data_IF_704258745414
#
_entry.id   IF_704258745414
#
_cell.length_a   1.000
_cell.length_b   1.000
_cell.length_c   1.000
_cell.angle_alpha   90.00
_cell.angle_beta   90.00
_cell.angle_gamma   90.00
#
_symmetry.space_group_name_H-M   'P 1'
#
loop_
_entity.id
_entity.type
_entity.pdbx_description
1 polymer ?
#
# COMPACT_ATOMS: atom_id res chain seq x y z
N UNK A 1 -23.08 -20.56 -26.17
CA UNK A 1 -22.48 -19.98 -24.88
C UNK A 1 -23.17 -19.24 -23.91
N UNK A 2 -23.14 -19.29 -22.95
CA UNK A 2 -24.26 -18.55 -22.10
C UNK A 2 -23.11 -17.76 -21.05
N UNK A 3 -22.89 -16.30 -21.31
CA UNK A 3 -22.03 -15.59 -20.65
C UNK A 3 -21.95 -15.54 -19.28
N UNK A 4 -21.40 -16.15 -18.25
CA UNK A 4 -21.20 -15.26 -17.25
C UNK A 4 -21.44 -14.17 -16.39
N UNK A 5 -22.49 -13.40 -16.13
CA UNK A 5 -22.62 -12.55 -15.56
C UNK A 5 -22.43 -12.60 -13.48
N UNK A 6 -22.16 -11.54 -13.35
CA UNK A 6 -21.77 -11.63 -11.77
C UNK A 6 -22.92 -10.65 -11.03
N UNK A 7 -24.15 -10.60 -10.78
CA UNK A 7 -24.68 -10.49 -9.75
C UNK A 7 -24.25 -9.75 -8.38
N UNK A 8 -24.08 -8.18 -8.23
CA UNK A 8 -23.85 -7.71 -7.26
C UNK A 8 -25.01 -7.15 -6.23
N UNK A 9 -25.73 -7.00 -5.29
CA UNK A 9 -26.41 -6.17 -4.45
C UNK A 9 -25.98 -4.58 -3.99
N UNK A 10 -26.56 -4.00 -4.25
CA UNK A 10 -26.08 -2.98 -2.94
C UNK A 10 -26.76 -3.40 -1.62
N UNK A 11 -27.03 -2.65 -0.39
CA UNK A 11 -27.30 -2.54 1.02
C UNK A 11 -29.18 -2.51 0.82
N UNK A 12 -29.28 -1.95 -0.05
CA UNK A 12 -31.32 -2.05 -0.08
C UNK A 12 -31.55 -3.54 -1.23
N UNK A 13 -30.82 -3.87 -1.04
CA UNK A 13 -30.91 -5.40 -1.79
C UNK A 13 -31.42 -5.70 -3.16
N UNK A 14 -31.35 -4.27 -4.41
CA UNK A 14 -31.19 -4.31 -5.46
C UNK A 14 -30.12 -4.91 -6.52
N UNK A 15 -30.50 -5.55 -7.27
CA UNK A 15 -29.54 -6.23 -7.87
C UNK A 15 -29.02 -5.14 -9.05
N UNK A 16 -27.64 -5.50 -9.75
CA UNK A 16 -27.27 -5.10 -10.22
C UNK A 16 -26.72 -5.96 -11.40
N UNK A 17 -26.25 -5.70 -12.75
CA UNK A 17 -25.47 -7.08 -13.45
C UNK A 17 -24.54 -6.57 -14.01
N UNK A 18 -23.22 -6.78 -13.09
CA UNK A 18 -21.95 -6.42 -13.60
C UNK A 18 -21.15 -6.78 -14.61
N UNK A 19 -20.95 -6.28 -15.80
CA UNK A 19 -20.68 -6.91 -17.08
C UNK A 19 -19.32 -7.18 -16.79
N UNK A 20 -19.18 -8.21 -17.28
CA UNK A 20 -17.94 -8.67 -17.15
C UNK A 20 -17.35 -8.00 -18.66
N UNK A 21 -16.40 -7.45 -18.85
CA UNK A 21 -15.65 -6.39 -20.08
C UNK A 21 -14.78 -7.65 -20.45
N UNK A 22 -15.71 -7.95 -21.66
CA UNK A 22 -14.93 -8.85 -23.20
C UNK A 22 -14.06 -8.26 -23.50
N UNK A 23 -13.27 -8.93 -23.65
CA UNK A 23 -11.90 -8.17 -24.55
C UNK A 23 -12.55 -7.95 -26.00
N UNK A 24 -12.36 -6.60 -26.26
CA UNK A 24 -13.11 -6.30 -27.93
C UNK A 24 -12.09 -5.54 -28.59
N UNK A 25 -11.24 -5.80 -29.05
CA UNK A 25 -10.41 -5.04 -30.58
C UNK A 25 -10.72 -4.08 -30.92
N UNK A 26 -10.03 -3.14 -31.44
CA UNK A 26 -10.02 -1.35 -31.02
C UNK A 26 -10.73 -1.80 -32.56
N UNK A 27 -11.81 -0.12 -32.45
CA UNK A 27 -12.33 0.61 -33.24
C UNK A 27 -12.17 1.93 -33.41
N UNK A 28 -11.19 2.91 -33.73
CA UNK A 28 -11.46 4.79 -33.57
C UNK A 28 -12.91 4.77 -33.95
N UNK A 29 -13.46 6.23 -33.55
CA UNK A 29 -14.74 6.57 -34.30
C UNK A 29 -14.33 7.55 -35.11
N UNK A 30 -14.93 8.03 -35.78
CA UNK A 30 -14.62 9.33 -37.01
C UNK A 30 -14.74 10.17 -36.72
N UNK A 31 -13.73 11.41 -36.98
CA UNK A 31 -13.69 12.43 -36.86
C UNK A 31 -14.90 13.12 -37.76
N UNK A 32 -15.44 14.30 -37.15
CA UNK A 32 -16.20 15.08 -38.37
C UNK A 32 -15.35 16.71 -38.33
N UNK A 33 -15.52 16.87 -39.57
CA UNK A 33 -15.20 17.98 -40.48
C UNK A 33 -14.99 19.16 -40.23
N UNK A 34 -13.60 19.90 -40.67
CA UNK A 34 -14.08 21.29 -40.54
C UNK A 34 -13.42 22.24 -41.82
N UNK A 35 -13.65 22.92 -42.35
CA UNK A 35 -13.63 23.38 -43.74
C UNK A 35 -11.70 24.35 -44.38
N UNK A 36 -11.51 23.98 -45.52
CA UNK A 36 -10.92 24.88 -46.43
C UNK A 36 -9.57 25.79 -45.65
N UNK A 37 -8.49 25.77 -46.76
CA UNK A 37 -8.00 26.50 -47.39
C UNK A 37 -6.80 26.65 -48.18
N UNK A 38 -7.11 26.98 -49.59
CA UNK A 38 -6.07 27.17 -51.10
C UNK A 38 -4.76 26.26 -51.11
N UNK A 39 -4.82 25.42 -52.25
CA UNK A 39 -3.19 25.25 -53.06
C UNK A 39 -2.77 26.32 -53.83
N UNK A 40 -1.36 26.53 -54.26
CA UNK A 40 -0.95 26.11 -55.47
C UNK A 40 0.35 25.05 -55.33
N UNK A 41 0.08 23.89 -56.14
CA UNK A 41 0.97 23.64 -57.70
C UNK A 41 2.90 22.80 -57.44
N UNK A 42 2.41 21.50 -58.02
CA UNK A 42 3.49 20.90 -59.01
C UNK A 42 5.13 20.57 -58.01
N UNK A 43 5.55 19.03 -58.01
CA UNK A 43 5.71 19.01 -59.20
C UNK A 43 5.77 17.37 -59.33
N UNK A 44 5.85 16.78 -60.61
CA UNK A 44 5.40 15.27 -61.18
C UNK A 44 6.68 14.38 -61.08
N UNK A 45 6.58 13.31 -61.06
CA UNK A 45 7.56 12.22 -61.83
C UNK A 45 8.31 11.50 -61.12
N UNK A 46 8.82 9.73 -61.32
CA UNK A 46 8.14 8.90 -61.69
C UNK A 46 8.10 7.65 -60.91
N UNK A 47 7.21 6.56 -61.17
CA UNK A 47 7.11 5.50 -60.76
C UNK A 47 8.64 4.45 -60.99
N UNK A 48 8.83 3.94 -60.10
CA UNK A 48 9.68 2.30 -59.68
C UNK A 48 8.90 1.41 -59.64
N UNK A 49 8.60 0.20 -60.54
CA UNK A 49 8.11 -1.12 -60.27
C UNK A 49 8.40 -2.43 -59.51
N UNK A 50 8.12 -3.57 -59.22
CA UNK A 50 8.15 -4.87 -58.98
C UNK A 50 9.04 -5.19 -57.70
N UNK A 51 9.34 -6.52 -57.67
CA UNK A 51 7.96 -7.75 -57.82
C UNK A 51 7.35 -8.40 -56.49
N UNK A 52 6.25 -8.59 -57.10
CA UNK A 52 5.27 -9.93 -55.95
C UNK A 52 5.94 -11.10 -56.11
N UNK A 53 6.52 -11.63 -54.82
CA UNK A 53 6.24 -12.97 -54.49
C UNK A 53 4.92 -13.65 -53.94
N UNK A 54 4.74 -14.63 -55.04
CA UNK A 54 3.42 -15.75 -54.45
C UNK A 54 4.50 -16.66 -53.62
N UNK A 55 3.64 -16.77 -51.98
CA UNK A 55 3.70 -18.04 -51.75
C UNK A 55 2.46 -18.67 -51.26
N UNK A 56 2.53 -19.98 -52.01
CA UNK A 56 1.38 -20.48 -51.95
C UNK A 56 0.66 -21.23 -50.34
N UNK A 57 -0.76 -21.31 -50.32
CA UNK A 57 -1.46 -22.15 -49.05
C UNK A 57 -0.94 -23.25 -49.20
N UNK A 58 -0.83 -24.27 -48.23
CA UNK A 58 -0.64 -25.69 -48.20
C UNK A 58 -1.32 -25.88 -46.72
N UNK A 59 -2.22 -25.95 -46.49
CA UNK A 59 -3.17 -26.53 -45.04
C UNK A 59 -2.94 -27.98 -45.44
N UNK A 60 -2.41 -28.88 -44.48
CA UNK A 60 -2.96 -30.06 -44.16
C UNK A 60 -3.33 -29.93 -42.50
N UNK A 61 -3.93 -30.46 -42.50
CA UNK A 61 -5.35 -30.92 -41.51
C UNK A 61 -4.77 -32.46 -41.08
N UNK A 62 -4.57 -32.36 -40.05
CA UNK A 62 -4.65 -34.14 -39.75
C UNK A 62 -5.74 -34.25 -38.19
N UNK A 63 -6.65 -34.83 -38.53
CA UNK A 63 -7.66 -34.58 -37.25
C UNK A 63 -6.89 -36.42 -36.64
N UNK A 64 -6.89 -36.21 -34.82
CA UNK A 64 -6.68 -37.90 -34.65
C UNK A 64 -8.29 -37.58 -33.60
N UNK A 65 -9.20 -38.42 -34.19
CA UNK A 65 -10.09 -38.59 -32.86
C UNK A 65 -10.43 -39.45 -31.62
N UNK A 66 -11.04 -39.03 -30.26
CA UNK A 66 -10.95 -39.94 -29.34
C UNK A 66 -11.52 -41.33 -29.68
N UNK A 67 -11.23 -42.27 -28.64
CA UNK A 67 -12.26 -43.34 -27.77
C UNK A 67 -10.69 -44.48 -27.36
N UNK A 68 -11.19 -45.02 -26.05
CA UNK A 68 -12.18 -44.57 -25.25
C UNK A 68 -12.09 -45.94 -23.84
N UNK A 69 -12.48 -45.89 -23.02
CA UNK A 69 -12.95 -47.26 -21.83
C UNK A 69 -11.98 -47.35 -20.86
N UNK A 70 -12.47 -47.21 -19.76
CA UNK A 70 -13.02 -47.88 -18.54
C UNK A 70 -12.28 -48.84 -17.34
N UNK A 71 -12.64 -48.67 -16.37
CA UNK A 71 -12.70 -49.06 -15.23
C UNK A 71 -11.54 -50.65 -15.10
N UNK A 72 -11.14 -49.82 -14.08
CA UNK A 72 -10.97 -51.07 -13.08
C UNK A 72 -10.53 -51.02 -11.39
N UNK A 73 -11.51 -51.37 -10.61
CA UNK A 73 -11.60 -51.35 -9.03
C UNK A 73 -10.55 -52.21 -8.70
N UNK A 74 -10.06 -52.18 -7.54
CA UNK A 74 -9.36 -52.78 -6.25
C UNK A 74 -9.01 -51.87 -5.21
N UNK A 75 -10.03 -52.90 -3.97
CA UNK A 75 -9.38 -52.86 -2.62
C UNK A 75 -8.52 -53.37 -2.28
N UNK A 76 -8.43 -52.44 -1.21
CA UNK A 76 -6.89 -53.71 -0.60
C UNK A 76 -6.04 -52.94 0.56
N UNK A 77 -6.71 -53.12 1.31
CA UNK A 77 -6.36 -53.07 3.22
C UNK A 77 -5.12 -53.59 2.93
N UNK A 78 -4.23 -52.72 3.96
CA UNK A 78 -3.06 -53.26 4.59
C UNK A 78 -2.45 -52.51 5.68
N UNK A 79 -2.46 -52.41 6.78
CA UNK A 79 -2.02 -52.07 7.85
C UNK A 79 -0.49 -52.54 8.82
N UNK A 80 0.28 -51.54 9.59
CA UNK A 80 0.92 -52.42 10.07
C UNK A 80 2.81 -51.91 9.38
N UNK A 81 3.25 -50.87 9.89
CA UNK A 81 4.58 -50.69 10.72
C UNK A 81 5.10 -49.28 10.54
N UNK A 82 4.87 -48.81 11.69
CA UNK A 82 6.59 -48.48 12.71
C UNK A 82 8.05 -48.40 11.81
N UNK A 83 8.22 -47.34 11.89
CA UNK A 83 9.92 -47.03 11.87
C UNK A 83 10.03 -46.13 12.66
N UNK A 84 10.64 -46.35 13.82
CA UNK A 84 11.78 -45.57 14.65
C UNK A 84 12.71 -45.15 14.06
N UNK A 85 13.11 -43.87 13.68
CA UNK A 85 14.66 -42.99 13.59
C UNK A 85 15.37 -42.53 14.51
N UNK A 86 16.02 -43.88 14.24
CA UNK A 86 17.07 -44.13 15.33
C UNK A 86 17.84 -41.90 15.41
N UNK A 87 18.42 -41.67 17.07
CA UNK A 87 19.08 -40.90 17.09
C UNK A 87 21.10 -41.17 16.80
N UNK A 88 21.50 -39.99 15.90
CA UNK A 88 22.94 -40.37 15.20
C UNK A 88 22.87 -39.28 15.60
N UNK A 89 24.05 -38.93 16.31
CA UNK A 89 25.54 -37.53 16.67
C UNK A 89 26.58 -38.46 17.62
N UNK A 90 27.44 -38.15 17.18
CA UNK A 90 28.22 -37.27 17.21
C UNK A 90 29.51 -37.42 16.24
N UNK A 91 30.47 -36.14 15.24
CA UNK A 91 31.74 -36.24 14.98
C UNK A 91 32.15 -35.01 15.48
N UNK A 92 32.95 -35.02 15.90
CA UNK A 92 33.51 -33.56 16.30
C UNK A 92 34.24 -33.14 15.10
N UNK A 93 34.40 -31.77 15.26
CA UNK A 93 35.28 -30.72 14.48
C UNK A 93 35.59 -29.94 15.68
N UNK A 94 37.23 -30.02 15.42
CA UNK A 94 37.77 -29.18 16.30
C UNK A 94 38.24 -27.64 15.86
N UNK A 95 38.66 -27.06 16.01
CA UNK A 95 39.14 -25.26 15.95
C UNK A 95 38.66 -23.97 15.97
N UNK A 96 38.72 -23.33 17.37
CA UNK A 96 38.39 -22.31 17.60
C UNK A 96 40.17 -21.32 18.58
N UNK A 97 39.97 -20.61 18.00
CA UNK A 97 41.86 -20.19 18.58
C UNK A 97 41.43 -18.99 19.89
N UNK A 98 42.36 -19.30 20.63
CA UNK A 98 42.40 -18.90 22.11
C UNK A 98 42.78 -17.26 22.48
N UNK A 99 42.34 -16.39 23.30
CA UNK A 99 42.57 -15.24 23.81
C UNK A 99 42.91 -15.33 25.08
N UNK A 100 43.92 -14.60 25.50
CA UNK A 100 44.75 -14.73 26.83
C UNK A 100 43.86 -14.21 28.39
N UNK A 101 44.37 -14.49 29.44
CA UNK A 101 43.47 -14.45 30.25
C UNK A 101 43.75 -13.05 31.15
N UNK A 102 42.74 -12.12 30.82
CA UNK A 102 43.03 -10.90 32.20
C UNK A 102 43.20 -11.36 33.59
N UNK A 103 43.68 -10.75 34.14
CA UNK A 103 43.80 -11.19 35.83
C UNK A 103 43.29 -10.62 36.57
N UNK A 104 42.95 -11.17 37.76
CA UNK A 104 42.33 -11.14 39.01
C UNK A 104 42.96 -9.58 39.76
N UNK A 105 42.22 -8.81 40.22
CA UNK A 105 42.57 -8.68 41.56
C UNK A 105 41.33 -7.81 42.21
N UNK A 106 40.93 -8.01 43.49
CA UNK A 106 40.11 -8.89 44.55
C UNK A 106 39.59 -6.99 44.96
N UNK A 107 38.22 -6.88 45.41
CA UNK A 107 38.15 -5.34 46.47
C UNK A 107 36.87 -5.94 46.61
N UNK A 108 36.73 -6.38 47.89
CA UNK A 108 35.31 -6.82 48.56
C UNK A 108 34.88 -4.96 48.96
N UNK A 109 33.81 -4.64 48.66
CA UNK A 109 33.37 -3.60 49.46
C UNK A 109 31.72 -4.47 49.28
N UNK A 110 31.05 -4.20 50.94
CA UNK A 110 29.66 -4.49 51.09
C UNK A 110 28.97 -3.16 50.52
N UNK A 111 28.27 -2.79 49.54
CA UNK A 111 27.37 -1.61 50.01
C UNK A 111 25.66 -2.33 50.38
N UNK A 112 25.16 -1.47 50.96
CA UNK A 112 24.29 -2.06 51.34
C UNK A 112 22.63 -2.18 50.55
N UNK A 113 21.85 -3.00 50.39
CA UNK A 113 20.24 -2.94 49.64
C UNK A 113 19.73 -1.92 50.44
N UNK A 114 19.80 -0.63 49.68
CA UNK A 114 18.28 0.39 50.03
C UNK A 114 17.22 -0.19 48.90
N UNK A 115 16.17 -0.81 49.95
CA UNK A 115 15.09 -0.72 49.02
C UNK A 115 14.09 0.28 48.69
N UNK A 116 14.52 0.78 47.60
CA UNK A 116 13.72 2.58 47.36
C UNK A 116 12.61 2.07 46.59
N UNK A 117 11.12 1.50 47.23
CA UNK A 117 10.21 1.12 46.57
C UNK A 117 9.36 2.33 46.08
N UNK A 118 10.07 3.08 45.15
CA UNK A 118 9.74 4.10 44.15
C UNK A 118 8.85 3.77 43.30
N UNK A 119 7.56 3.76 43.65
CA UNK A 119 6.04 3.67 43.03
C UNK A 119 6.05 4.61 41.73
N UNK A 120 6.64 4.06 40.57
CA UNK A 120 6.58 4.96 39.17
C UNK A 120 4.89 4.45 38.93
N UNK A 121 4.01 5.31 39.56
CA UNK A 121 2.95 5.78 38.74
C UNK A 121 2.97 6.46 37.22
N UNK A 122 2.88 5.62 36.52
CA UNK A 122 2.65 5.57 35.95
C UNK A 122 1.24 6.28 35.21
N UNK A 123 1.28 7.98 35.25
CA UNK A 123 0.20 8.95 35.33
C UNK A 123 -0.30 8.69 33.93
N UNK A 124 -1.54 8.02 33.91
CA UNK A 124 -2.39 8.07 32.18
C UNK A 124 -2.85 9.51 32.45
N UNK A 125 -2.49 10.53 31.46
CA UNK A 125 -3.06 11.70 31.67
C UNK A 125 -4.17 11.31 30.68
N UNK A 126 -5.28 10.92 31.60
CA UNK A 126 -6.58 11.02 31.02
C UNK A 126 -7.08 12.22 30.34
N UNK A 127 -7.15 12.46 29.08
CA UNK A 127 -7.67 13.76 28.48
C UNK A 127 -8.94 13.28 28.12
N UNK A 128 -9.66 13.99 29.35
CA UNK A 128 -11.62 14.23 29.33
C UNK A 128 -11.70 15.43 28.54
N UNK A 129 -11.79 15.11 27.22
CA UNK A 129 -12.86 15.96 26.38
C UNK A 129 -14.15 16.07 26.40
N UNK A 130 -14.70 16.59 26.64
CA UNK A 130 -16.14 17.02 27.10
C UNK A 130 -16.43 17.50 25.58
N UNK A 131 -16.80 16.35 24.31
CA UNK A 131 -17.54 16.85 23.52
C UNK A 131 -18.78 17.76 23.77
N UNK A 132 -18.62 19.36 23.08
CA UNK A 132 -19.41 20.74 23.58
C UNK A 132 -19.96 21.86 22.39
N UNK A 133 -19.54 20.42 21.23
CA UNK A 133 -19.68 21.23 19.62
C UNK A 133 -20.89 21.59 19.74
N UNK A 134 -21.37 22.79 20.37
CA UNK A 134 -22.52 23.98 19.57
C UNK A 134 -22.90 24.17 18.27
N UNK A 135 -24.16 23.53 17.70
CA UNK A 135 -24.06 24.23 16.34
C UNK A 135 -24.53 25.37 16.76
N UNK A 136 -24.17 26.20 16.05
CA UNK A 136 -24.70 27.57 15.75
C UNK A 136 -25.30 27.62 14.23
N UNK A 137 -26.81 27.66 13.98
CA UNK A 137 -27.50 27.93 13.07
C UNK A 137 -27.24 29.25 12.46
N UNK A 138 -26.77 29.39 11.36
CA UNK A 138 -26.79 30.77 10.35
C UNK A 138 -27.47 30.89 9.88
N UNK A 139 -29.12 31.58 10.20
CA UNK A 139 -29.93 31.84 8.84
C UNK A 139 -29.73 32.96 8.31
N UNK A 140 -29.55 32.60 6.88
CA UNK A 140 -29.13 33.39 5.78
C UNK A 140 -30.52 33.94 5.37
N UNK A 141 -31.13 35.15 6.20
CA UNK A 141 -32.14 35.89 5.55
C UNK A 141 -31.61 37.03 4.26
N UNK A 142 -32.65 36.53 2.86
CA UNK A 142 -32.78 36.93 1.85
C UNK A 142 -33.26 38.21 1.67
N UNK A 143 -32.57 39.58 1.88
CA UNK A 143 -33.66 40.92 2.16
C UNK A 143 -33.22 41.96 0.96
N UNK A 144 -34.41 41.64 0.22
CA UNK A 144 -34.74 42.71 -1.31
C UNK A 144 -34.50 44.22 -0.57
N UNK A 145 -33.51 44.45 -1.56
CA UNK A 145 -33.42 46.07 -1.69
C UNK A 145 -33.98 46.67 -2.54
N UNK A 146 -35.31 47.59 -2.52
CA UNK A 146 -35.85 48.23 -3.25
C UNK A 146 -35.46 50.11 -2.97
N UNK A 147 -35.73 50.54 -4.15
CA UNK A 147 -35.32 52.39 -4.90
C UNK A 147 -35.83 52.85 -3.44
N UNK A 148 -35.11 54.02 -2.80
CA UNK A 148 -35.81 55.66 -2.98
C UNK A 148 -34.48 56.75 -2.55
N UNK A 149 -34.91 57.70 -3.63
CA UNK A 149 -34.29 58.62 -3.83
C UNK A 149 -33.88 59.32 -3.32
N UNK A 150 -32.85 60.66 -3.34
CA UNK A 150 -33.03 62.26 -2.74
C UNK A 150 -32.32 62.48 -1.58
N UNK A 151 -31.22 63.64 -1.91
CA UNK A 151 -31.49 64.74 -1.03
C UNK A 151 -29.98 64.96 -0.06
N UNK A 152 -29.16 65.83 -0.36
CA UNK A 152 -28.36 66.49 -0.06
C UNK A 152 -27.15 66.70 1.07
N UNK A 153 -26.79 67.39 0.81
CA UNK A 153 -25.56 68.66 1.23
C UNK A 153 -24.57 67.75 1.95
N UNK A 154 -23.09 69.09 1.78
CA UNK A 154 -22.10 68.97 1.96
C UNK A 154 -21.52 68.94 3.51
N UNK A 155 -20.32 68.23 4.24
CA UNK A 155 -19.40 68.57 4.61
C UNK A 155 -18.16 68.09 4.89
N UNK A 156 -17.06 68.49 5.37
CA UNK A 156 -15.63 68.41 4.71
C UNK A 156 -15.12 67.26 5.90
N UNK A 157 -14.19 66.02 5.30
CA UNK A 157 -13.36 65.26 6.09
C UNK A 157 -11.84 65.11 5.30
N UNK A 158 -10.70 64.99 5.43
CA UNK A 158 -9.61 64.94 5.00
C UNK A 158 -9.16 63.28 4.52
N UNK A 159 -7.89 63.19 3.88
CA UNK A 159 -7.97 62.51 2.51
C UNK A 159 -7.27 61.05 3.79
N UNK A 160 -7.95 59.80 3.71
CA UNK A 160 -7.84 58.79 4.55
C UNK A 160 -6.06 58.12 3.73
N UNK A 161 -4.89 58.19 4.57
CA UNK A 161 -4.32 57.02 4.26
C UNK A 161 -4.27 56.05 3.84
N UNK A 162 -5.20 54.99 3.30
CA UNK A 162 -4.89 54.23 3.29
C UNK A 162 -4.89 53.40 1.50
N UNK A 163 -4.09 53.21 1.18
CA UNK A 163 -3.22 52.83 0.15
C UNK A 163 -4.11 51.29 0.10
N UNK A 164 -4.58 50.46 -1.19
CA UNK A 164 -5.75 49.47 -1.47
C UNK A 164 -4.39 48.57 -1.31
N UNK A 165 -4.10 47.44 -1.39
CA UNK A 165 -3.07 46.62 -1.45
C UNK A 165 -3.37 45.86 -3.43
N UNK A 166 -1.97 46.28 -4.30
CA UNK A 166 -2.21 45.97 -5.20
C UNK A 166 -2.13 44.31 -5.36
N UNK A 167 -2.61 44.25 -5.99
CA UNK A 167 -2.97 42.50 -6.53
C UNK A 167 -1.34 42.28 -6.96
N UNK A 168 -0.67 40.68 -6.38
CA UNK A 168 0.73 40.48 -7.22
C UNK A 168 0.07 39.63 -7.89
N UNK A 169 0.45 40.55 -9.42
CA UNK A 169 0.40 40.18 -11.01
C UNK A 169 1.85 39.56 -11.08
N UNK A 170 1.77 37.77 -10.54
CA UNK A 170 3.07 37.37 -11.14
C UNK A 170 2.34 36.30 -11.65
N UNK A 171 1.85 35.61 -12.31
CA UNK A 171 1.52 34.47 -12.95
C UNK A 171 3.29 33.74 -13.63
N UNK A 172 3.78 33.06 -12.30
CA UNK A 172 5.39 32.52 -12.74
C UNK A 172 4.61 31.53 -13.29
N UNK A 173 5.28 30.97 -14.85
CA UNK A 173 5.05 30.08 -15.43
C UNK A 173 5.22 28.82 -14.54
N UNK A 174 4.57 27.70 -13.72
CA UNK A 174 4.82 26.68 -13.23
C UNK A 174 5.79 25.69 -14.56
N UNK A 175 7.16 25.75 -14.23
CA UNK A 175 8.00 24.94 -15.05
C UNK A 175 7.19 23.31 -15.41
N UNK A 176 6.77 23.17 -16.76
CA UNK A 176 6.32 21.44 -16.73
C UNK A 176 6.71 20.69 -16.18
N UNK A 177 6.19 19.80 -14.99
CA UNK A 177 6.39 18.76 -14.11
C UNK A 177 7.41 17.77 -14.90
N UNK A 178 8.49 18.08 -14.45
CA UNK A 178 9.33 16.35 -15.03
C UNK A 178 8.51 15.15 -14.49
N UNK A 179 8.21 14.57 -15.52
CA UNK A 179 7.56 13.24 -15.61
C UNK A 179 8.07 12.29 -14.99
N UNK A 180 7.84 12.27 -13.65
CA UNK A 180 7.93 11.41 -12.49
C UNK A 180 8.15 9.69 -13.26
N UNK A 181 9.69 9.67 -12.89
CA UNK A 181 10.31 8.08 -13.56
C UNK A 181 10.16 7.03 -12.17
N UNK A 182 9.32 6.06 -12.66
CA UNK A 182 8.84 4.99 -11.86
C UNK A 182 9.67 3.66 -12.55
N UNK A 183 10.20 3.15 -11.36
CA UNK A 183 10.45 1.89 -12.42
C UNK A 183 9.70 1.19 -12.98
N UNK A 184 10.81 0.07 -13.54
CA UNK A 184 9.32 -0.84 -14.56
C UNK A 184 8.92 -1.90 -13.40
N UNK A 185 9.97 -2.72 -12.34
CA UNK A 185 9.12 -3.34 -11.02
C UNK A 185 7.70 -2.76 -10.55
N UNK A 186 8.01 -1.42 -10.35
CA UNK A 186 6.90 -0.36 -9.44
C UNK A 186 5.74 -0.48 -11.26
N UNK A 187 5.99 0.14 -11.92
CA UNK A 187 4.65 0.15 -12.74
C UNK A 187 4.51 -1.41 -13.58
N UNK A 188 5.11 -2.39 -13.20
CA UNK A 188 4.42 -3.51 -13.50
C UNK A 188 3.28 -4.22 -12.34
N UNK A 189 3.91 -3.77 -10.93
CA UNK A 189 3.02 -4.25 -9.90
C UNK A 189 1.76 -3.37 -10.03
N UNK A 190 1.60 -2.20 -10.17
CA UNK A 190 0.19 -0.70 -10.10
C UNK A 190 -0.57 -1.61 -11.35
N UNK A 191 0.15 -2.25 -12.81
CA UNK A 191 -0.77 -2.66 -13.46
C UNK A 191 -1.37 -4.10 -13.29
N UNK A 192 -0.60 -5.13 -12.43
CA UNK A 192 -1.24 -6.21 -11.74
C UNK A 192 -2.46 -5.45 -10.88
N UNK A 193 -1.70 -4.70 -9.79
CA UNK A 193 -3.27 -3.77 -8.50
C UNK A 193 -4.38 -3.67 -9.62
N UNK A 194 -4.03 -2.82 -10.34
CA UNK A 194 -5.25 -2.10 -11.30
C UNK A 194 -6.04 -3.24 -12.19
N UNK A 195 -5.61 -4.08 -12.41
CA UNK A 195 -6.50 -5.86 -13.08
C UNK A 195 -7.26 -6.17 -12.33
N UNK A 196 -6.81 -6.49 -11.37
CA UNK A 196 -7.33 -7.16 -10.29
C UNK A 196 -8.60 -6.20 -9.10
N UNK A 197 -8.14 -5.12 -9.07
CA UNK A 197 -9.19 -4.17 -7.82
C UNK A 197 -9.23 -3.07 -8.65
N UNK A 198 -9.59 -3.28 -10.32
CA UNK A 198 -9.85 -2.07 -10.80
C UNK A 198 -8.96 -0.75 -10.61
N UNK A 199 -9.91 0.25 -10.98
CA UNK A 199 -9.86 1.79 -10.84
C UNK A 199 -10.40 2.27 -9.18
N UNK A 200 -10.73 1.37 -8.54
CA UNK A 200 -11.22 1.40 -7.29
C UNK A 200 -10.57 2.28 -6.48
N UNK A 201 -11.04 3.74 -6.32
CA UNK A 201 -10.50 4.89 -5.25
C UNK A 201 -11.67 4.44 -4.48
N UNK A 202 -11.45 4.45 -3.50
CA UNK A 202 -12.10 4.27 -1.97
C UNK A 202 -13.58 3.80 -2.17
N UNK A 203 -13.89 2.65 -2.24
CA UNK A 203 -14.59 1.35 -2.10
C UNK A 203 -15.75 2.36 -1.31
N UNK A 204 -17.02 2.44 -1.55
CA UNK A 204 -17.51 2.92 -0.65
C UNK A 204 -18.18 1.95 0.10
N UNK A 205 -17.64 1.48 0.87
CA UNK A 205 -18.00 0.43 2.15
C UNK A 205 -18.41 0.44 3.14
N UNK A 206 -18.82 2.15 3.29
CA UNK A 206 -19.52 2.74 4.90
C UNK A 206 -18.70 3.29 5.06
N UNK A 207 -17.45 2.94 5.38
CA UNK A 207 -16.00 3.65 6.52
C UNK A 207 -15.51 4.28 5.40
N UNK A 208 -14.79 5.44 6.07
CA UNK A 208 -14.44 6.36 5.55
C UNK A 208 -13.68 5.96 4.62
N UNK A 209 -13.74 7.19 3.17
CA UNK A 209 -13.78 6.74 2.17
C UNK A 209 -12.25 7.31 1.94
N UNK A 210 -10.72 7.14 2.11
CA UNK A 210 -9.91 8.03 1.81
C UNK A 210 -9.41 7.29 0.43
N UNK A 211 -9.03 7.99 -0.32
CA UNK A 211 -8.38 8.51 -1.87
C UNK A 211 -7.05 8.07 -1.45
N UNK A 212 -6.75 7.03 -2.41
CA UNK A 212 -5.39 6.58 -2.51
C UNK A 212 -4.73 7.14 -3.14
N UNK A 213 -3.46 7.85 -2.78
CA UNK A 213 -1.88 8.13 -3.52
C UNK A 213 -2.36 7.59 -4.83
N UNK A 214 -2.12 8.62 -6.32
CA UNK A 214 -1.40 8.11 -7.63
C UNK A 214 -0.29 7.43 -7.70
N UNK A 215 0.08 6.95 -8.51
CA UNK A 215 1.47 6.02 -8.64
C UNK A 215 2.53 6.96 -8.67
N UNK A 216 2.06 8.05 -9.20
CA UNK A 216 3.51 9.10 -9.14
C UNK A 216 3.55 9.75 -7.98
N UNK A 217 2.42 10.39 -7.34
CA UNK A 217 2.45 10.88 -6.22
C UNK A 217 3.25 9.98 -4.75
N UNK A 218 3.13 8.46 -5.01
CA UNK A 218 3.04 7.74 -3.88
C UNK A 218 4.67 7.88 -4.40
N UNK A 219 5.53 7.86 -5.57
CA UNK A 219 6.61 7.87 -6.04
C UNK A 219 7.25 9.11 -5.46
N UNK A 220 6.68 10.02 -5.56
CA UNK A 220 7.56 11.61 -5.07
C UNK A 220 7.32 11.41 -3.48
N UNK A 221 6.60 10.62 -3.07
CA UNK A 221 6.67 10.57 -1.20
C UNK A 221 7.86 9.76 -1.12
N UNK A 222 8.11 8.63 -1.76
CA UNK A 222 9.59 7.01 -1.47
C UNK A 222 10.64 7.83 -2.29
N UNK A 223 10.82 9.06 -3.12
CA UNK A 223 12.02 9.50 -3.56
C UNK A 223 12.15 10.44 -2.24
N UNK A 224 11.03 11.33 -1.70
CA UNK A 224 11.31 12.09 -0.58
C UNK A 224 12.12 11.05 0.43
N UNK A 225 11.34 10.23 0.94
CA UNK A 225 11.59 8.97 2.32
C UNK A 225 13.51 8.57 1.94
N UNK A 226 13.53 8.34 0.53
CA UNK A 226 14.95 8.19 0.32
C UNK A 226 16.39 8.85 0.12
N UNK A 227 15.60 10.27 -0.17
CA UNK A 227 16.57 11.48 -0.20
C UNK A 227 17.02 12.07 1.21
N UNK A 228 15.52 11.67 1.95
CA UNK A 228 15.51 12.59 2.97
C UNK A 228 16.02 11.93 4.40
N UNK A 229 15.48 10.40 4.52
CA UNK A 229 14.87 9.65 5.76
C UNK A 229 15.89 8.48 5.55
N UNK A 230 16.69 8.29 4.25
CA UNK A 230 17.41 7.37 3.82
C UNK A 230 16.47 5.69 4.03
N UNK A 231 15.35 5.90 3.36
CA UNK A 231 14.80 4.59 3.30
C UNK A 231 15.72 3.64 1.73
N UNK A 232 15.77 2.49 2.48
CA UNK A 232 16.94 1.49 1.38
C UNK A 232 16.60 0.40 1.92
N UNK A 233 17.19 -0.13 1.37
CA UNK A 233 17.40 -2.17 1.43
C UNK A 233 17.29 -2.70 2.59
N UNK A 234 17.90 -2.24 3.83
CA UNK A 234 18.12 -2.55 4.98
C UNK A 234 16.93 -1.85 5.70
N UNK A 235 15.89 -1.08 5.58
CA UNK A 235 14.95 -0.39 6.32
C UNK A 235 13.49 -1.65 6.04
N UNK A 236 13.74 -1.65 7.14
CA UNK A 236 11.83 -1.94 7.59
C UNK A 236 10.82 -1.24 7.61
N UNK A 237 9.38 -1.15 6.90
CA UNK A 237 8.75 0.04 6.83
C UNK A 237 7.44 -0.54 7.38
N UNK A 238 6.48 0.34 7.75
CA UNK A 238 5.56 -0.16 8.66
C UNK A 238 4.26 0.71 7.80
N UNK A 239 3.04 0.45 7.12
CA UNK A 239 2.08 0.86 6.84
C UNK A 239 0.61 0.90 7.84
N UNK A 240 0.58 2.09 8.80
CA UNK A 240 -0.49 1.97 9.96
C UNK A 240 -1.76 2.20 8.37
N UNK A 241 -2.64 1.52 8.61
CA UNK A 241 -4.07 2.12 8.00
C UNK A 241 -3.58 1.76 6.47
N UNK A 242 -2.97 0.45 6.24
CA UNK A 242 -2.47 0.09 4.75
C UNK A 242 -3.74 -0.36 3.50
N UNK A 243 -4.78 0.08 3.72
CA UNK A 243 -5.75 -0.23 2.80
C UNK A 243 -5.78 -1.16 1.58
N UNK A 244 -5.54 -1.09 0.75
CA UNK A 244 -5.18 -1.66 -0.63
C UNK A 244 -3.95 -2.35 -0.34
N UNK A 245 -2.92 -1.89 0.31
CA UNK A 245 -1.71 -2.20 0.44
C UNK A 245 -0.51 -1.65 -1.05
N UNK A 246 -1.22 -0.31 -1.47
CA UNK A 246 -0.34 0.57 -2.30
C UNK A 246 1.18 1.06 -1.66
N UNK A 247 1.23 1.27 -0.94
CA UNK A 247 2.32 1.72 0.03
C UNK A 247 3.41 0.67 -0.03
N UNK A 248 2.78 -0.36 0.64
CA UNK A 248 3.81 -1.22 1.13
C UNK A 248 4.71 -2.57 -0.31
N UNK A 249 3.31 -2.35 -1.21
CA UNK A 249 3.65 -3.05 -2.52
C UNK A 249 5.05 -2.07 -3.03
N UNK A 250 4.63 -1.02 -3.16
CA UNK A 250 5.46 0.35 -4.10
C UNK A 250 7.25 0.33 -3.25
N UNK A 251 7.13 0.49 -1.57
CA UNK A 251 8.36 0.19 -1.30
C UNK A 251 9.02 -0.80 -1.58
N UNK A 252 8.32 -1.77 -1.44
CA UNK A 252 8.78 -3.25 -1.75
C UNK A 252 9.79 -3.71 -2.85
N UNK A 253 9.21 -2.81 -4.13
CA UNK A 253 9.58 -2.99 -5.64
C UNK A 253 10.78 -1.76 -5.37
N UNK A 254 10.87 -0.43 -4.64
CA UNK A 254 11.41 0.71 -5.15
C UNK A 254 11.56 1.26 -3.62
N UNK A 255 12.41 1.65 -2.65
CA UNK A 255 13.89 1.06 -2.95
C UNK A 255 14.58 -0.34 -3.24
N UNK A 256 13.34 -1.49 -2.60
CA UNK A 256 13.28 -2.75 -2.43
C UNK A 256 13.41 -3.20 -0.64
N UNK A 257 13.08 -2.52 0.35
CA UNK A 257 12.88 -2.69 1.36
C UNK A 257 13.04 -3.85 2.29
N UNK A 258 13.95 -4.53 2.68
CA UNK A 258 13.99 -5.36 3.52
C UNK A 258 12.99 -5.98 3.67
N UNK A 259 12.11 -5.85 4.54
CA UNK A 259 10.36 -5.89 5.13
C UNK A 259 9.45 -4.90 5.10
N UNK A 260 8.21 -5.12 4.54
CA UNK A 260 7.54 -4.19 3.95
C UNK A 260 5.88 -5.00 4.44
N UNK A 261 5.58 -3.77 5.56
CA UNK A 261 4.36 -4.70 6.90
C UNK A 261 3.14 -3.63 6.79
N UNK A 262 2.56 -4.29 6.38
CA UNK A 262 0.95 -3.52 6.39
C UNK A 262 -0.55 -3.77 7.84
N UNK A 263 -0.41 -2.91 8.42
CA UNK A 263 -1.34 -3.42 8.90
C UNK A 263 -2.79 -2.66 9.13
N UNK A 264 -3.82 -3.21 8.56
CA UNK A 264 -5.32 -2.90 8.34
C UNK A 264 -6.24 -3.15 9.58
N UNK A 265 -7.12 -2.12 10.11
CA UNK A 265 -8.44 -2.52 11.08
C UNK A 265 -9.30 -2.80 10.26
N UNK A 266 -10.04 -2.27 8.70
CA UNK A 266 -10.94 -2.59 8.52
C UNK A 266 -11.13 -3.77 7.36
N UNK A 267 -12.16 -4.98 7.97
CA UNK A 267 -11.71 -6.47 7.34
C UNK A 267 -11.66 -5.81 5.60
N UNK A 268 -12.57 -5.26 4.90
CA UNK A 268 -12.62 -5.63 3.86
C UNK A 268 -11.85 -4.79 3.08
N UNK A 269 -11.34 -4.04 3.59
CA UNK A 269 -9.87 -3.57 2.92
C UNK A 269 -8.38 -4.40 3.48
N UNK A 270 -8.29 -5.06 4.15
CA UNK A 270 -7.20 -5.78 4.56
C UNK A 270 -7.64 -7.28 3.40
N UNK A 271 -9.02 -7.63 2.89
CA UNK A 271 -9.31 -8.73 1.98
C UNK A 271 -8.65 -8.02 0.10
N UNK A 272 -9.01 -7.00 0.39
CA UNK A 272 -8.90 -6.45 -0.85
C UNK A 272 -7.19 -6.50 -1.47
N UNK A 273 -5.87 -5.92 0.21
CA UNK A 273 -4.71 -6.38 -0.39
C UNK A 273 -4.19 -7.50 0.00
N UNK A 274 -4.37 -8.50 0.77
CA UNK A 274 -4.25 -9.62 0.65
C UNK A 274 -4.79 -10.47 -1.25
N UNK A 275 -5.86 -9.76 -1.52
CA UNK A 275 -6.12 -10.39 -3.11
C UNK A 275 -4.95 -9.74 -4.05
N UNK A 276 -4.84 -8.45 -3.80
CA UNK A 276 -3.63 -7.78 -4.53
C UNK A 276 -2.50 -9.09 -4.60
N UNK A 277 -2.03 -9.19 -3.32
CA UNK A 277 -0.43 -9.83 -2.89
C UNK A 277 -1.13 -11.22 -3.25
N UNK A 278 -1.98 -11.99 -3.42
CA UNK A 278 -1.88 -13.60 -4.14
C UNK A 278 -1.28 -12.92 -5.64
N UNK A 279 -2.38 -12.42 -6.33
CA UNK A 279 -1.98 -12.00 -7.52
C UNK A 279 -0.48 -11.50 -8.06
N UNK A 280 0.13 -11.06 -7.41
CA UNK A 280 1.58 -10.63 -7.44
C UNK A 280 2.65 -11.26 -7.21
N UNK A 281 2.20 -12.71 -5.93
CA UNK A 281 2.73 -13.81 -5.71
C UNK A 281 3.15 -14.45 -6.93
N UNK A 282 1.64 -15.04 -7.50
CA UNK A 282 1.37 -16.18 -8.53
C UNK A 282 2.64 -14.98 -9.77
N UNK A 283 2.40 -14.00 -10.02
CA UNK A 283 3.47 -13.35 -10.89
C UNK A 283 4.47 -13.31 -10.33
N UNK A 284 5.00 -13.42 -9.89
CA UNK A 284 6.54 -13.77 -9.07
C UNK A 284 6.95 -14.93 -9.12
N UNK A 285 6.14 -15.82 -9.44
CA UNK A 285 6.13 -17.89 -9.38
C UNK A 285 6.58 -17.35 -10.53
N UNK A 286 5.66 -17.38 -11.82
CA UNK A 286 5.97 -17.30 -12.86
C UNK A 286 6.91 -16.64 -13.66
N UNK A 287 7.46 -15.45 -13.21
CA UNK A 287 8.64 -15.19 -13.33
C UNK A 287 9.92 -15.56 -13.12
N UNK A 288 10.09 -17.09 -11.71
CA UNK A 288 10.93 -17.74 -11.25
C UNK A 288 11.11 -18.33 -12.54
N UNK A 289 9.68 -19.43 -12.42
CA UNK A 289 10.48 -20.28 -13.35
C UNK A 289 10.37 -20.10 -14.60
N UNK A 290 10.61 -19.13 -15.20
CA UNK A 290 10.90 -18.50 -17.05
C UNK A 290 11.99 -17.95 -16.41
N UNK A 291 12.61 -17.47 -15.71
CA UNK A 291 14.24 -17.14 -15.45
C UNK A 291 14.79 -18.71 -15.41
N UNK A 292 14.95 -19.56 -14.69
CA UNK A 292 15.33 -20.58 -14.19
C UNK A 292 15.57 -21.71 -15.89
N UNK A 293 14.34 -21.65 -16.58
CA UNK A 293 14.14 -22.39 -17.69
C UNK A 293 15.26 -22.11 -19.17
N UNK A 294 15.38 -20.39 -19.06
CA UNK A 294 16.40 -19.53 -19.60
C UNK A 294 18.01 -19.61 -19.38
N UNK A 295 17.76 -19.85 -18.47
CA UNK A 295 19.48 -20.18 -17.59
C UNK A 295 20.44 -21.75 -18.10
N UNK A 296 19.55 -22.59 -18.10
CA UNK A 296 19.72 -23.68 -18.30
C UNK A 296 20.24 -23.64 -20.76
N UNK A 297 19.25 -23.47 -21.03
CA UNK A 297 19.34 -23.23 -22.38
C UNK A 297 20.95 -22.07 -23.24
N UNK A 298 21.40 -21.08 -21.65
CA UNK A 298 22.52 -20.29 -22.21
C UNK A 298 24.05 -21.06 -21.64
N UNK A 299 23.60 -21.73 -20.59
CA UNK A 299 25.38 -22.10 -20.47
C UNK A 299 25.83 -23.69 -21.11
N UNK A 300 25.06 -23.61 -21.94
CA UNK A 300 25.06 -24.57 -23.66
C UNK A 300 26.10 -23.57 -24.74
N UNK A 301 26.26 -22.15 -24.63
CA UNK A 301 26.53 -21.76 -26.00
C UNK A 301 27.83 -20.61 -25.67
N UNK A 302 27.69 -19.93 -24.55
CA UNK A 302 28.98 -18.76 -24.63
C UNK A 302 29.49 -18.96 -22.85
N UNK A 303 30.79 -19.28 -23.17
CA UNK A 303 31.52 -19.17 -21.77
C UNK A 303 32.23 -17.61 -21.44
N UNK A 304 31.18 -16.58 -22.03
CA UNK A 304 31.21 -15.46 -21.67
C UNK A 304 30.65 -14.43 -21.01
N UNK A 305 31.22 -14.68 -19.46
CA UNK A 305 30.83 -13.66 -18.22
C UNK A 305 29.16 -12.62 -18.45
N UNK A 306 28.31 -13.71 -18.04
CA UNK A 306 27.75 -13.39 -17.16
C UNK A 306 27.27 -12.19 -16.68
N UNK A 307 26.38 -11.01 -17.46
CA UNK A 307 25.65 -9.88 -17.46
C UNK A 307 24.27 -10.50 -18.07
N UNK A 308 23.42 -11.28 -16.78
CA UNK A 308 22.64 -10.62 -16.63
C UNK A 308 21.38 -9.63 -16.50
N UNK A 309 21.13 -9.53 -17.71
CA UNK A 309 20.68 -7.88 -18.23
C UNK A 309 20.13 -7.16 -16.93
N UNK A 310 20.80 -6.26 -16.49
CA UNK A 310 20.40 -5.55 -15.40
C UNK A 310 18.80 -4.92 -15.71
N UNK A 311 18.37 -4.67 -16.89
CA UNK A 311 16.56 -4.86 -16.72
C UNK A 311 15.67 -6.02 -16.70
N UNK A 312 16.23 -7.05 -16.73
CA UNK A 312 15.57 -8.13 -16.26
C UNK A 312 15.80 -8.49 -14.78
N UNK A 313 16.57 -8.27 -14.02
CA UNK A 313 16.53 -7.59 -12.84
C UNK A 313 15.67 -6.45 -12.32
N UNK A 314 15.46 -5.95 -12.77
CA UNK A 314 14.87 -4.55 -12.24
C UNK A 314 13.67 -4.54 -12.37
N UNK A 315 12.99 -6.26 -13.12
CA UNK A 315 11.99 -6.56 -13.68
C UNK A 315 10.62 -7.02 -12.62
N UNK A 316 11.82 -8.05 -11.73
CA UNK A 316 11.70 -9.02 -10.78
C UNK A 316 10.66 -8.21 -10.12
N UNK A 317 9.69 -8.98 -9.47
CA UNK A 317 8.44 -8.64 -8.38
C UNK A 317 8.93 -9.21 -7.01
N UNK A 318 9.37 -8.27 -6.13
CA UNK A 318 9.51 -8.43 -4.95
C UNK A 318 8.72 -8.77 -4.15
N UNK A 319 8.92 -9.79 -3.25
CA UNK A 319 7.42 -10.31 -2.55
C UNK A 319 7.62 -10.33 -1.21
N UNK A 320 8.69 -9.36 0.01
CA UNK A 320 8.92 -9.11 1.00
C UNK A 320 7.48 -7.72 1.76
N UNK A 321 6.39 -8.48 1.20
CA UNK A 321 5.26 -7.71 1.87
C UNK A 321 4.72 -8.55 2.91
N UNK A 322 3.71 -8.45 4.04
CA UNK A 322 2.97 -8.89 4.79
C UNK A 322 1.58 -8.12 4.72
N UNK A 323 0.26 -8.34 5.22
CA UNK A 323 -0.89 -7.61 5.63
C UNK A 323 -1.02 -8.34 6.67
N UNK A 324 -1.29 -7.87 7.92
CA UNK A 324 -1.61 -7.90 8.94
C UNK A 324 -3.55 -7.63 9.07
N UNK A 325 -4.42 -8.21 9.84
CA UNK A 325 -5.74 -7.62 9.62
C UNK A 325 -5.66 -7.60 11.54
N UNK A 326 -5.76 -6.70 11.88
CA UNK A 326 -5.44 -5.87 13.66
C UNK A 326 -5.51 -4.42 13.58
N UNK A 327 -5.79 -4.34 15.12
CA UNK A 327 -5.28 -2.95 15.31
C UNK A 327 -4.00 -2.80 15.97
N UNK A 328 -3.46 -1.45 15.23
CA UNK A 328 -2.23 -0.91 15.72
C UNK A 328 -2.43 -0.21 17.41
N UNK A 329 -3.31 0.26 18.18
CA UNK A 329 -3.20 -0.13 19.16
C UNK A 329 -2.82 -1.10 20.17
N UNK A 330 -2.63 -2.39 19.85
CA UNK A 330 -3.02 -3.47 20.65
C UNK A 330 -1.25 -3.71 21.01
N UNK A 331 -0.20 -2.99 19.46
CA UNK A 331 1.22 -2.71 19.89
C UNK A 331 1.73 -2.49 21.40
N UNK A 332 2.67 -2.60 21.73
CA UNK A 332 3.00 -1.81 22.85
C UNK A 332 4.24 -0.92 22.40
N UNK A 333 5.05 -0.96 21.72
CA UNK A 333 5.94 -0.17 20.44
C UNK A 333 6.21 -0.81 19.27
N UNK A 334 6.18 0.22 18.36
CA UNK A 334 6.63 0.30 16.74
C UNK A 334 7.71 -0.51 16.35
N UNK A 335 8.73 -1.09 17.05
CA UNK A 335 9.71 -2.15 16.98
C UNK A 335 9.44 -3.06 16.01
N UNK A 336 10.34 -3.51 15.31
CA UNK A 336 11.63 -2.92 14.89
C UNK A 336 11.48 -2.23 13.63
N UNK A 337 10.51 -1.45 13.85
CA UNK A 337 10.43 -0.49 11.98
C UNK A 337 11.23 0.59 12.48
N UNK A 338 11.98 0.88 11.07
CA UNK A 338 12.81 1.94 10.35
C UNK A 338 12.13 3.34 9.88
N UNK A 339 10.72 2.96 9.19
CA UNK A 339 10.12 3.87 8.68
C UNK A 339 8.53 3.54 9.14
N UNK A 340 7.84 4.74 9.75
CA UNK A 340 6.15 4.74 10.31
C UNK A 340 5.52 5.62 8.99
N UNK A 341 5.17 5.01 8.42
CA UNK A 341 4.27 5.56 6.92
C UNK A 341 2.55 5.42 7.69
N UNK A 342 2.05 6.25 7.57
CA UNK A 342 0.57 6.47 7.69
C UNK A 342 -0.01 7.58 6.55
N UNK A 343 -1.15 7.34 5.88
CA UNK A 343 -2.42 8.05 5.26
C UNK A 343 -3.35 8.15 6.24
N UNK A 344 -3.03 9.65 7.42
CA UNK A 344 -3.81 9.77 8.29
C UNK A 344 -5.25 10.76 8.07
N UNK A 345 -5.64 11.21 7.38
CA UNK A 345 -6.15 12.26 7.02
C UNK A 345 -7.48 12.56 7.68
N UNK A 346 -8.67 10.92 8.08
CA UNK A 346 -9.20 11.11 8.78
C UNK A 346 -8.99 10.05 9.95
N UNK A 347 -7.58 9.81 10.24
CA UNK A 347 -7.93 9.26 11.60
C UNK A 347 -8.34 9.82 13.01
N UNK A 348 -9.45 8.88 13.49
CA UNK A 348 -9.56 9.91 14.46
C UNK A 348 -8.65 10.37 15.82
N UNK A 349 -8.83 11.51 16.51
CA UNK A 349 -7.67 12.26 17.29
C UNK A 349 -7.05 10.93 18.31
N UNK A 350 -8.00 10.41 19.18
CA UNK A 350 -8.04 8.98 19.82
C UNK A 350 -6.50 8.42 19.64
N UNK A 351 -7.07 7.86 17.89
CA UNK A 351 -6.04 6.65 17.61
C UNK A 351 -4.83 7.54 17.06
N UNK A 352 -4.60 8.68 17.40
CA UNK A 352 -3.18 9.81 17.12
C UNK A 352 -2.54 9.72 18.33
N UNK A 353 -3.05 9.81 19.70
CA UNK A 353 -2.52 9.95 20.79
C UNK A 353 -2.14 8.39 21.34
N UNK A 354 -2.86 7.34 20.82
CA UNK A 354 -2.18 6.02 20.71
C UNK A 354 -1.27 5.92 19.71
N UNK A 355 -1.08 5.89 18.56
CA UNK A 355 0.39 5.60 18.05
C UNK A 355 1.65 6.67 17.98
N UNK A 356 0.85 7.95 18.58
CA UNK A 356 2.23 8.59 19.22
C UNK A 356 3.16 8.05 20.98
N UNK A 357 2.49 7.91 21.50
CA UNK A 357 2.73 6.76 21.92
C UNK A 357 3.52 5.71 22.23
N UNK A 358 2.71 5.05 21.17
CA UNK A 358 3.61 3.55 20.22
C UNK A 358 4.96 3.87 19.96
N UNK A 359 4.68 4.99 19.12
CA UNK A 359 5.77 5.78 18.10
C UNK A 359 6.94 6.30 19.17
N UNK A 360 6.76 7.18 20.36
CA UNK A 360 7.69 7.92 21.09
C UNK A 360 8.27 6.56 21.96
N UNK A 361 7.57 5.62 22.38
CA UNK A 361 8.58 4.38 22.66
C UNK A 361 9.51 3.47 22.21
N UNK A 362 9.07 3.77 20.99
CA UNK A 362 9.68 2.87 20.01
C UNK A 362 10.55 3.60 19.36
N UNK A 363 11.82 3.16 18.65
CA UNK A 363 13.46 3.05 18.39
C UNK A 363 13.13 3.48 16.32
N UNK A 364 11.97 3.39 16.55
CA UNK A 364 11.60 4.05 14.97
C UNK A 364 11.69 5.51 14.56
N UNK A 365 13.08 5.83 13.69
CA UNK A 365 13.77 6.76 13.38
C UNK A 365 12.88 8.45 12.81
N UNK A 366 11.69 7.52 11.65
CA UNK A 366 11.19 8.46 10.93
C UNK A 366 9.73 7.82 10.89
N UNK A 367 8.73 9.02 10.88
CA UNK A 367 7.11 9.40 10.65
C UNK A 367 7.54 9.77 9.28
N UNK A 368 6.16 9.64 8.61
CA UNK A 368 5.63 9.62 7.45
C UNK A 368 4.14 9.84 7.61
N UNK A 369 3.48 11.22 7.68
CA UNK A 369 2.32 11.37 7.46
C UNK A 369 1.46 12.29 6.79
N UNK A 370 0.34 12.79 7.41
CA UNK A 370 -0.31 14.06 6.07
C UNK A 370 -0.80 15.14 6.69
N UNK A 371 -0.17 15.39 8.19
CA UNK A 371 -0.48 16.28 8.97
C UNK A 371 0.83 17.15 9.23
N UNK A 372 0.70 18.49 9.60
CA UNK A 372 1.50 19.48 9.31
C UNK A 372 2.16 19.06 11.43
N UNK A 373 3.21 20.11 10.79
CA UNK A 373 3.78 19.72 12.88
C UNK A 373 2.99 20.24 13.59
N UNK A 374 2.51 21.13 13.39
CA UNK A 374 1.09 22.29 14.90
C UNK A 374 0.20 20.61 14.80
N UNK A 375 -0.31 19.64 14.21
CA UNK A 375 -0.80 18.74 14.89
C UNK A 375 0.14 17.76 15.09
N UNK A 376 0.75 17.14 14.48
CA UNK A 376 1.83 16.19 14.97
C UNK A 376 2.56 16.53 16.17
N UNK A 377 3.60 17.38 16.29
CA UNK A 377 4.26 17.74 17.40
C UNK A 377 3.89 18.47 18.33
N UNK A 378 2.35 19.21 18.28
CA UNK A 378 2.38 20.15 19.40
C UNK A 378 1.01 19.49 19.72
N UNK A 379 -0.02 19.15 19.21
CA UNK A 379 -1.15 18.78 19.61
C UNK A 379 -1.24 17.32 19.87
N UNK A 380 -0.41 16.38 19.32
CA UNK A 380 -0.29 14.75 19.50
C UNK A 380 0.87 14.56 20.32
N UNK A 381 1.71 15.65 19.99
CA UNK A 381 3.03 14.89 21.02
C UNK A 381 3.92 13.65 20.72
N UNK A 382 4.06 13.69 19.40
CA UNK A 382 5.38 12.90 19.14
C UNK A 382 6.43 13.46 18.97
N UNK A 383 7.52 12.85 19.48
CA UNK A 383 8.97 13.33 19.42
C UNK A 383 9.78 13.38 18.16
N UNK A 384 9.05 14.69 17.11
CA UNK A 384 10.08 14.27 15.82
C UNK A 384 10.03 15.96 15.52
N UNK A 385 10.85 16.42 14.48
CA UNK A 385 10.96 16.94 13.97
C UNK A 385 10.69 17.39 12.32
N UNK A 386 10.42 18.31 11.53
CA UNK A 386 10.08 18.09 9.90
C UNK A 386 11.21 18.29 9.39
N UNK A 387 11.56 17.28 8.62
CA UNK A 387 12.65 17.61 7.65
C UNK A 387 12.63 17.69 6.22
N UNK A 388 10.88 17.24 5.78
CA UNK A 388 10.93 17.38 4.30
C UNK A 388 9.20 17.13 4.01
N UNK A 389 8.78 17.77 3.02
CA UNK A 389 7.60 17.78 2.26
C UNK A 389 7.06 17.46 1.36
N UNK A 390 5.63 17.23 0.26
CA UNK A 390 6.13 16.98 -0.67
C UNK A 390 4.57 17.05 -1.10
N UNK A 391 3.86 17.64 -2.24
CA UNK A 391 2.61 18.10 -2.33
C UNK A 391 1.94 16.64 -2.95
N UNK A 392 1.19 16.16 -2.99
CA UNK A 392 0.63 14.61 -3.20
C UNK A 392 -0.88 14.94 -4.02
N UNK A 393 -0.94 13.84 -5.00
CA UNK A 393 -2.78 14.12 -5.83
C UNK A 393 -3.14 12.53 -5.14
N UNK A 394 -4.45 12.36 -5.08
CA UNK A 394 -5.29 11.68 -5.30
C UNK A 394 -6.00 10.93 -6.45
N UNK A 395 -5.78 9.79 -6.14
CA UNK A 395 -6.28 8.60 -7.58
C UNK A 395 -8.07 8.74 -7.94
N UNK A 396 -8.46 9.78 -8.29
CA UNK A 396 -9.84 9.90 -9.52
C UNK A 396 -10.59 10.97 -8.01
N UNK A 397 -9.57 12.31 -7.44
CA UNK A 397 -10.34 13.42 -7.28
C UNK A 397 -9.07 14.44 -7.27
N UNK A 398 -9.33 15.57 -7.76
CA UNK A 398 -8.74 16.85 -7.72
C UNK A 398 -7.78 17.31 -6.37
N UNK A 399 -8.22 16.23 -5.40
CA UNK A 399 -7.79 17.09 -4.12
C UNK A 399 -6.55 17.06 -3.91
N UNK A 400 -5.31 17.45 -3.15
CA UNK A 400 -4.06 17.46 -3.09
C UNK A 400 -3.92 17.52 -1.88
N UNK A 401 -3.10 16.99 -1.16
CA UNK A 401 -2.83 16.81 0.28
C UNK A 401 -1.03 16.80 0.39
N UNK A 402 -0.16 17.27 1.20
CA UNK A 402 0.87 17.30 1.74
C UNK A 402 1.42 16.09 2.82
N UNK A 403 2.48 15.42 1.85
CA UNK A 403 2.86 14.33 2.59
C UNK A 403 4.35 14.97 3.37
N UNK A 404 4.15 14.60 4.72
CA UNK A 404 5.31 15.45 5.94
C UNK A 404 6.24 14.28 5.92
N UNK A 405 7.38 14.60 6.06
CA UNK A 405 8.34 13.73 6.43
C UNK A 405 8.89 14.14 7.78
N UNK A 406 9.22 13.44 9.09
CA UNK A 406 9.79 13.73 9.86
C UNK A 406 10.85 12.84 10.60
N UNK A 407 11.79 13.79 11.44
CA UNK A 407 12.78 12.42 11.59
C UNK A 407 12.86 12.61 13.52
N UNK A 408 12.99 11.85 14.60
CA UNK A 408 13.31 12.13 15.73
C UNK A 408 13.50 12.86 16.58
N UNK A 409 13.91 13.27 17.37
CA UNK A 409 14.57 14.32 17.82
C UNK A 409 15.25 13.67 18.97
N UNK A 410 15.09 13.42 19.85
CA UNK A 410 16.02 12.23 20.55
C UNK A 410 16.17 10.81 20.36
N UNK A 411 17.83 10.48 20.19
CA UNK A 411 18.10 9.05 20.28
C UNK A 411 17.30 8.53 21.53
N UNK A 412 16.35 7.92 21.81
CA UNK A 412 16.00 6.85 23.32
C UNK A 412 17.39 5.65 22.67
N UNK A 413 17.46 5.56 23.94
CA UNK A 413 18.55 4.46 24.51
C UNK A 413 17.70 2.71 24.40
N UNK A 414 17.82 2.13 23.90
CA UNK A 414 16.88 0.75 24.09
C UNK A 414 16.88 0.08 25.31
N UNK A 415 15.57 0.74 25.83
CA UNK A 415 15.85 0.03 26.99
C UNK A 415 15.70 -1.81 27.10
N UNK A 416 15.99 -2.31 28.09
CA UNK A 416 16.90 -3.53 27.57
C UNK A 416 15.41 -4.63 28.16
N UNK A 417 14.39 -3.71 28.73
CA UNK A 417 13.04 -4.54 29.13
C UNK A 417 12.28 -5.10 27.83
N UNK A 418 12.48 -4.17 27.02
CA UNK A 418 11.64 -4.18 25.62
C UNK A 418 11.91 -5.03 24.39
N UNK A 419 11.39 -6.22 24.03
CA UNK A 419 11.49 -6.98 23.21
C UNK A 419 11.85 -6.46 21.82
N UNK A 420 12.90 -7.17 21.38
CA UNK A 420 13.45 -6.18 19.91
C UNK A 420 12.09 -5.83 18.83
N UNK A 421 11.23 -7.14 19.18
CA UNK A 421 10.06 -7.12 17.87
C UNK A 421 9.24 -7.32 19.02
N UNK A 422 7.55 -6.08 18.74
CA UNK A 422 6.32 -6.21 19.23
C UNK A 422 6.11 -8.04 18.71
N UNK A 423 4.92 -8.04 19.69
CA UNK A 423 4.41 -9.34 19.34
C UNK A 423 3.36 -9.81 18.78
N UNK A 424 2.78 -8.34 18.19
CA UNK A 424 1.57 -8.09 17.54
C UNK A 424 2.27 -8.18 16.00
N UNK A 425 3.86 -7.43 15.90
CA UNK A 425 4.42 -7.63 14.39
C UNK A 425 4.98 -9.46 13.91
N UNK A 426 5.31 -9.83 14.97
CA UNK A 426 6.32 -11.22 15.35
C UNK A 426 6.23 -12.13 13.94
N UNK A 427 4.50 -12.59 13.25
CA UNK A 427 4.93 -13.47 13.19
C UNK A 427 4.91 -13.58 11.56
N UNK A 428 4.20 -12.09 11.13
CA UNK A 428 4.30 -11.23 9.60
C UNK A 428 6.06 -10.89 9.16
N UNK A 429 6.53 -10.63 10.69
CA UNK A 429 7.92 -10.31 10.27
C UNK A 429 8.55 -11.45 9.93
N UNK A 430 8.24 -12.58 10.74
CA UNK A 430 9.05 -13.92 10.83
C UNK A 430 9.08 -14.50 9.26
N UNK A 431 7.36 -14.36 8.57
CA UNK A 431 7.08 -15.30 7.48
C UNK A 431 8.08 -13.70 6.71
N UNK A 432 8.18 -12.77 6.49
CA UNK A 432 8.67 -11.91 5.42
C UNK A 432 10.09 -12.30 5.32
N UNK A 433 10.89 -12.84 6.69
CA UNK A 433 12.56 -13.09 6.77
C UNK A 433 12.46 -14.36 6.55
N UNK A 434 11.96 -15.29 7.30
CA UNK A 434 12.39 -16.89 7.12
C UNK A 434 11.34 -17.77 5.69
N UNK A 435 9.99 -16.89 5.55
CA UNK A 435 8.99 -17.44 4.39
C UNK A 435 9.68 -17.79 3.04
N UNK A 436 9.58 -18.82 2.79
CA UNK A 436 10.26 -18.45 1.09
C UNK A 436 8.82 -18.06 0.38
N UNK A 437 9.01 -17.77 -1.05
CA UNK A 437 7.61 -17.52 -1.82
C UNK A 437 6.27 -17.96 -1.91
N UNK A 438 6.94 -19.57 -1.94
CA UNK A 438 5.56 -20.39 -1.82
C UNK A 438 4.86 -20.62 -0.43
N UNK A 439 5.72 -20.38 0.90
CA UNK A 439 4.86 -20.69 2.21
C UNK A 439 4.04 -19.00 2.12
N UNK A 440 4.60 -18.05 1.83
CA UNK A 440 3.81 -16.57 2.10
C UNK A 440 2.89 -16.84 0.89
N UNK A 441 2.87 -17.68 -0.44
CA UNK A 441 1.54 -17.84 -1.08
C UNK A 441 0.58 -18.51 -0.48
N UNK A 442 0.73 -19.38 0.30
CA UNK A 442 0.26 -20.84 0.77
C UNK A 442 -0.28 -19.83 2.03
N UNK A 443 -0.42 -19.26 2.42
CA UNK A 443 -0.42 -18.58 3.72
C UNK A 443 -1.72 -18.03 3.08
N UNK A 444 -1.46 -16.82 2.09
CA UNK A 444 -2.41 -15.39 1.52
C UNK A 444 -3.29 -16.37 1.39
N UNK A 445 -3.29 -17.58 0.49
CA UNK A 445 -4.35 -18.08 0.10
C UNK A 445 -5.40 -19.08 0.82
N UNK A 446 -4.66 -19.38 1.99
CA UNK A 446 -5.13 -19.97 3.13
C UNK A 446 -6.24 -18.93 3.79
N UNK A 447 -5.71 -18.05 4.33
CA UNK A 447 -6.50 -16.30 5.08
C UNK A 447 -7.54 -16.65 3.94
N UNK A 448 -7.49 -16.38 2.53
CA UNK A 448 -8.45 -15.82 1.45
C UNK A 448 -9.50 -16.65 2.08
N UNK A 449 -9.11 -17.94 1.51
CA UNK A 449 -10.39 -19.08 1.35
C UNK A 449 -10.82 -19.39 2.51
N UNK A 450 -10.32 -19.16 3.91
CA UNK A 450 -11.12 -19.08 5.08
C UNK A 450 -12.12 -17.73 5.11
N UNK A 451 -11.41 -16.22 4.44
CA UNK A 451 -12.74 -15.10 4.68
C UNK A 451 -13.80 -15.46 3.01
N UNK A 452 -13.67 -15.61 1.95
CA UNK A 452 -14.42 -15.74 0.94
C UNK A 452 -15.01 -17.21 1.08
N UNK A 453 -14.45 -18.51 1.21
CA UNK A 453 -15.46 -19.49 1.51
C UNK A 453 -16.84 -19.67 2.38
N UNK A 454 -16.07 -19.14 3.86
CA UNK A 454 -17.05 -18.79 4.71
C UNK A 454 -18.57 -18.69 4.26
N UNK A 455 -19.54 -19.77 4.16
CA UNK A 455 -20.98 -19.35 3.74
C UNK A 455 -21.45 -18.11 4.44
N UNK A 456 -21.77 -17.13 3.13
CA UNK A 456 -22.49 -16.10 4.08
C UNK A 456 -23.51 -16.18 4.69
N UNK A 457 -23.88 -15.30 6.06
CA UNK A 457 -25.06 -15.60 6.71
C UNK A 457 -26.22 -15.60 6.15
N UNK A 458 -26.86 -16.56 6.11
CA UNK A 458 -27.90 -17.48 5.34
C UNK A 458 -29.03 -16.19 5.95
N UNK A 459 -29.32 -14.61 4.79
CA UNK A 459 -30.12 -13.68 5.53
C UNK A 459 -31.45 -14.29 6.08
N UNK A 460 -31.25 -13.46 7.76
CA UNK A 460 -32.48 -14.13 8.60
C UNK A 460 -33.39 -13.42 8.11
N UNK A 461 -34.48 -14.43 7.39
CA UNK A 461 -35.41 -13.90 7.15
C UNK A 461 -36.11 -13.26 7.67
N UNK A 462 -36.34 -11.84 8.18
CA UNK A 462 -36.73 -11.04 9.18
C UNK A 462 -38.18 -11.59 8.95
N UNK A 463 -39.15 -12.54 9.53
CA UNK A 463 -40.51 -12.69 9.69
C UNK A 463 -41.20 -11.40 9.75
N UNK A 464 -41.49 -10.91 9.08
CA UNK A 464 -42.46 -10.10 9.15
C UNK A 464 -43.89 -9.78 9.39
N UNK A 465 -43.38 -11.04 10.86
CA UNK A 465 -44.59 -11.74 11.77
C UNK A 465 -44.82 -10.61 13.03
N UNK A 466 -44.70 -8.99 13.07
CA UNK A 466 -44.99 -8.36 14.28
C UNK A 466 -45.81 -7.14 14.04
N UNK A 467 -46.86 -7.30 13.12
CA UNK A 467 -48.11 -6.50 13.10
C UNK A 467 -49.73 -7.23 13.05
N UNK A 468 -49.57 -8.04 13.39
CA UNK A 468 -51.50 -8.39 13.40
C UNK A 468 -51.48 -9.24 14.90
N UNK A 469 -51.70 -8.24 16.09
CA UNK A 469 -52.39 -9.09 17.32
C UNK A 469 -52.71 -7.17 18.10
N UNK A 470 -53.49 -6.64 17.75
CA UNK A 470 -54.25 -5.55 18.66
C UNK A 470 -55.31 -5.12 17.46
N UNK A 471 -56.12 -6.10 17.47
CA UNK A 471 -57.99 -5.63 18.14
C UNK A 471 -58.55 -6.61 18.69
#
# INVERSE_FOLDING_TARGET
MSGSSIKVKDEQGKSFDLPLRSKNSGRRPPTTGSKKATTPKKVTTPKRATPKKSMSKQSQRSKSKQAGAADLMFAGENSLADTEFSLVSPTRRTGLPSFPPSKKDAGCAEDKDEEDSGDLELGRKVYLFSDNDGEADVDFEKKDTGKEENGAKKDDCPPSLFSTPQKPRSTKSFATPTSIQCSPSVKNVYSIIRRCTGSLGGNGSGGAIYGELTTGSMQRVVDMMVTHCALGRDSIFIDVGAGLGKPNIHVSQYPGVAASYGIEHEQVRWQLSLHNLRHLLQAAEAGAKDGDAKADERDAETSGSGRISEEFASSRIHHKVFFHYGDVTEARTLDPFTHVYMFDIGFPPTLFYEIADRFNISQCPFLICYHGPKLIVDRYGFDVTLISQVQTSMHGSSEGHTAYCYKRTKAKRRSLKVPPVDALFKEGLDMIREGSLESLHAWVKQKMDIHFTSPRPARRRRSTNLFLNQM
#
